data_IF_347745061446
#
_entry.id   IF_347745061446
#
_cell.length_a   1.000
_cell.length_b   1.000
_cell.length_c   1.000
_cell.angle_alpha   90.00
_cell.angle_beta   90.00
_cell.angle_gamma   90.00
#
_symmetry.space_group_name_H-M   'P 1'
#
loop_
_entity.id
_entity.type
_entity.pdbx_description
1 polymer ?
#
# COMPACT_ATOMS: atom_id res chain seq x y z
N UNK A 1 -2.26 -27.47 -26.06
CA UNK A 1 -1.61 -26.15 -25.72
C UNK A 1 -1.17 -26.31 -24.45
N UNK A 2 0.35 -25.71 -24.26
CA UNK A 2 0.58 -26.20 -22.61
C UNK A 2 -0.18 -24.54 -22.03
N UNK A 3 -0.89 -25.04 -20.81
CA UNK A 3 -1.92 -23.68 -20.60
C UNK A 3 -0.06 -22.83 -19.54
N UNK A 4 -0.31 -21.42 -20.24
CA UNK A 4 0.58 -20.48 -19.88
C UNK A 4 -0.10 -20.66 -18.42
N UNK A 5 0.84 -21.07 -17.04
CA UNK A 5 0.32 -20.83 -15.53
C UNK A 5 -0.55 -19.29 -15.60
N UNK A 6 -1.27 -19.16 -15.39
CA UNK A 6 -2.31 -17.53 -15.40
C UNK A 6 -2.10 -17.25 -14.42
N UNK A 7 -1.55 -16.00 -14.21
CA UNK A 7 -1.36 -15.52 -12.84
C UNK A 7 -2.38 -15.73 -11.93
N UNK A 8 -2.58 -16.13 -11.06
CA UNK A 8 -3.20 -16.30 -9.66
C UNK A 8 -4.57 -14.63 -9.99
N UNK A 9 -5.61 -14.30 -10.08
CA UNK A 9 -6.17 -13.34 -9.75
C UNK A 9 -5.87 -12.29 -8.56
N UNK A 10 -5.81 -12.76 -7.47
CA UNK A 10 -5.30 -11.90 -6.19
C UNK A 10 -4.42 -11.36 -6.46
N UNK A 11 -3.35 -11.78 -6.97
CA UNK A 11 -1.97 -11.04 -7.38
C UNK A 11 -2.02 -10.11 -8.02
N UNK A 12 -2.77 -10.30 -9.36
CA UNK A 12 -3.08 -8.68 -10.10
C UNK A 12 -3.91 -7.69 -9.05
N UNK A 13 -4.77 -8.20 -8.24
CA UNK A 13 -5.78 -6.87 -8.11
C UNK A 13 -4.75 -6.29 -6.78
N UNK A 14 -3.38 -7.17 -6.11
CA UNK A 14 -3.17 -7.22 -4.82
C UNK A 14 -2.07 -5.72 -5.20
N UNK A 15 -1.38 -6.18 -6.52
CA UNK A 15 -0.76 -5.48 -7.45
C UNK A 15 -1.55 -3.96 -7.82
N UNK A 16 -2.47 -3.66 -8.26
CA UNK A 16 -3.18 -2.86 -8.80
C UNK A 16 -3.45 -2.29 -7.34
N UNK A 17 -4.00 -2.62 -6.14
CA UNK A 17 -3.71 -1.76 -5.13
C UNK A 17 -2.91 -1.20 -4.85
N UNK A 18 -1.54 -1.69 -4.65
CA UNK A 18 -0.03 -1.38 -4.70
C UNK A 18 -0.08 0.05 -5.31
N UNK A 19 0.18 0.15 -7.18
CA UNK A 19 0.16 1.09 -8.01
C UNK A 19 -0.27 2.23 -7.43
N UNK A 20 -2.20 1.86 -7.11
CA UNK A 20 -3.09 3.42 -6.44
C UNK A 20 -2.49 3.81 -5.32
N UNK A 21 -2.20 2.80 -3.91
CA UNK A 21 -1.04 3.37 -3.08
C UNK A 21 0.20 4.05 -3.27
N UNK A 22 0.61 4.01 -4.62
CA UNK A 22 2.05 4.51 -4.78
C UNK A 22 1.57 5.80 -5.08
N UNK A 23 0.35 6.09 -6.12
CA UNK A 23 0.05 7.23 -6.64
C UNK A 23 -0.11 8.20 -5.23
N UNK A 24 -1.12 7.71 -4.19
CA UNK A 24 -1.48 8.67 -3.27
C UNK A 24 -0.25 9.07 -2.15
N UNK A 25 0.52 7.79 -2.36
CA UNK A 25 1.88 8.78 -1.60
C UNK A 25 2.69 9.97 -2.22
N UNK A 26 2.71 9.33 -3.46
CA UNK A 26 3.73 10.13 -4.18
C UNK A 26 3.05 11.54 -4.19
N UNK A 27 1.58 11.63 -4.46
CA UNK A 27 0.76 13.06 -4.62
C UNK A 27 0.85 13.26 -3.01
N UNK A 28 0.83 12.68 -1.94
CA UNK A 28 0.65 13.24 -0.76
C UNK A 28 2.26 13.54 -0.32
N UNK A 29 3.23 13.11 -0.92
CA UNK A 29 4.45 13.27 -0.69
C UNK A 29 4.92 14.34 -1.32
N UNK A 30 4.45 14.58 -2.53
CA UNK A 30 4.94 15.95 -3.31
C UNK A 30 4.05 17.02 -2.93
N UNK A 31 3.19 17.39 -2.68
CA UNK A 31 2.37 18.20 -1.70
C UNK A 31 2.84 18.49 -0.64
N UNK A 32 3.15 17.87 0.44
CA UNK A 32 4.19 18.41 1.64
C UNK A 32 5.61 18.83 1.13
N UNK A 33 6.08 18.10 0.40
CA UNK A 33 7.39 19.01 -0.06
C UNK A 33 7.51 19.99 -0.34
N UNK A 34 6.29 20.13 -1.60
CA UNK A 34 6.14 21.56 -2.08
C UNK A 34 4.90 22.37 -2.44
N UNK A 35 4.81 22.65 -0.80
CA UNK A 35 3.10 23.29 -0.42
C UNK A 35 2.55 24.32 -1.60
N UNK A 36 1.78 24.20 -2.37
CA UNK A 36 1.17 25.10 -3.50
C UNK A 36 -0.40 25.49 -2.82
N UNK A 37 -0.73 26.65 -3.81
CA UNK A 37 -2.03 26.51 -3.83
C UNK A 37 -2.63 25.42 -4.41
N UNK A 38 -2.70 24.89 -5.40
CA UNK A 38 -2.97 23.47 -5.80
C UNK A 38 -2.96 22.12 -5.24
N UNK A 39 -1.81 22.21 -4.75
CA UNK A 39 -1.54 21.10 -3.10
C UNK A 39 -2.49 21.14 -2.02
N UNK A 40 -3.21 22.57 -1.65
CA UNK A 40 -3.90 22.96 -0.54
C UNK A 40 -5.53 22.80 -0.94
N UNK A 41 -6.07 22.81 -2.12
CA UNK A 41 -7.46 22.15 -2.88
C UNK A 41 -7.53 20.74 -2.67
N UNK A 42 -6.22 19.85 -2.98
CA UNK A 42 -6.25 18.51 -3.42
C UNK A 42 -6.74 17.80 -1.72
N UNK A 43 -5.62 18.64 -0.72
CA UNK A 43 -6.08 18.33 0.80
C UNK A 43 -7.53 18.44 1.10
N UNK A 44 -8.16 19.38 0.62
CA UNK A 44 -9.86 19.95 0.95
C UNK A 44 -10.50 18.14 0.58
N UNK A 45 -9.76 17.67 -0.11
CA UNK A 45 -10.63 16.10 0.27
C UNK A 45 -10.39 15.00 0.94
N UNK A 46 -9.29 15.51 1.89
CA UNK A 46 -8.96 14.48 2.67
C UNK A 46 -8.46 16.17 4.27
N UNK A 47 -9.34 16.93 4.65
CA UNK A 47 -8.96 16.98 5.08
C UNK A 47 -8.45 16.54 6.75
N UNK A 48 -8.86 15.39 6.97
CA UNK A 48 -8.11 14.95 8.54
C UNK A 48 -6.92 14.43 8.49
N UNK A 49 -6.96 13.84 6.99
CA UNK A 49 -5.20 13.92 6.41
C UNK A 49 -4.15 15.24 6.52
N UNK A 50 -4.90 16.16 6.26
CA UNK A 50 -3.87 17.45 6.16
C UNK A 50 -3.57 17.39 7.34
N UNK A 51 -4.61 17.57 8.68
CA UNK A 51 -4.36 17.41 10.31
C UNK A 51 -2.79 17.18 10.50
N UNK A 52 -3.36 16.17 10.07
CA UNK A 52 -2.32 14.92 10.94
C UNK A 52 -0.80 15.03 10.34
N UNK A 53 -0.64 15.55 8.68
CA UNK A 53 0.33 15.20 8.58
C UNK A 53 1.36 16.47 8.41
N UNK A 54 0.72 17.60 8.31
CA UNK A 54 1.44 18.78 7.78
C UNK A 54 2.64 19.22 8.64
N UNK A 55 1.91 19.05 10.39
CA UNK A 55 2.83 19.45 11.14
C UNK A 55 4.63 18.54 10.74
N UNK A 56 4.41 17.53 10.20
CA UNK A 56 5.46 16.89 9.91
C UNK A 56 6.41 17.22 8.54
N UNK A 57 5.33 18.12 8.10
CA UNK A 57 6.07 18.77 6.95
C UNK A 57 6.94 17.86 5.82
N UNK A 58 7.74 18.39 5.19
CA UNK A 58 8.90 17.84 4.19
C UNK A 58 9.84 16.56 4.95
N UNK A 59 10.01 16.11 6.43
CA UNK A 59 10.24 14.77 6.71
C UNK A 59 9.14 13.88 6.55
N UNK A 60 7.92 14.19 6.52
CA UNK A 60 6.81 12.92 6.25
C UNK A 60 6.70 13.08 5.03
N UNK A 61 6.44 14.15 4.32
CA UNK A 61 7.09 13.87 2.70
C UNK A 61 7.96 13.19 2.04
N UNK A 62 9.32 13.15 2.27
CA UNK A 62 10.53 12.22 2.09
C UNK A 62 10.02 11.07 2.23
N UNK A 63 9.31 10.32 3.37
CA UNK A 63 8.94 9.15 3.86
C UNK A 63 7.65 8.88 3.06
N UNK A 64 7.13 9.65 2.50
CA UNK A 64 5.91 9.05 1.86
C UNK A 64 6.25 8.94 0.44
N UNK A 65 7.15 9.62 -0.24
CA UNK A 65 8.04 9.21 -1.48
C UNK A 65 8.42 7.87 -1.50
N UNK A 66 9.56 7.43 -0.43
CA UNK A 66 9.89 6.01 -0.65
C UNK A 66 9.03 5.47 -0.02
N UNK A 67 7.96 5.46 0.44
CA UNK A 67 7.14 4.29 0.77
C UNK A 67 6.48 4.27 -0.37
N UNK A 68 6.23 5.24 -1.19
CA UNK A 68 5.19 5.38 -3.23
C UNK A 68 6.57 4.07 -3.66
N UNK A 69 7.92 4.56 -3.73
CA UNK A 69 8.67 4.05 -4.41
C UNK A 69 8.63 2.68 -3.93
N UNK A 70 8.84 1.69 -2.56
CA UNK A 70 8.53 0.35 -2.18
C UNK A 70 7.66 -0.01 -3.02
N UNK A 71 5.93 0.20 -2.26
CA UNK A 71 5.30 0.29 -3.24
C UNK A 71 5.14 -0.12 -4.18
N UNK A 72 5.68 0.11 -5.63
CA UNK A 72 5.62 0.27 -6.98
C UNK A 72 6.13 -0.23 -7.50
N UNK A 73 7.84 -0.69 -6.48
CA UNK A 73 9.00 -2.05 -6.79
C UNK A 73 8.29 -2.97 -6.16
N UNK A 74 7.18 -3.65 -5.12
CA UNK A 74 6.67 -4.30 -4.50
C UNK A 74 5.49 -4.91 -5.73
N UNK A 75 4.57 -3.52 -6.62
CA UNK A 75 3.33 -3.74 -7.15
C UNK A 75 3.81 -4.26 -8.31
N UNK A 76 5.41 -3.77 -9.13
CA UNK A 76 5.75 -4.45 -9.93
C UNK A 76 6.30 -5.87 -10.05
N UNK A 77 7.20 -5.84 -9.06
CA UNK A 77 7.76 -7.79 -8.77
C UNK A 77 6.43 -8.50 -8.50
N UNK A 78 5.73 -8.15 -8.02
CA UNK A 78 4.31 -9.35 -7.95
C UNK A 78 4.13 -9.42 -9.25
N UNK A 79 3.82 -8.40 -10.43
CA UNK A 79 3.38 -8.54 -11.34
C UNK A 79 4.39 -9.05 -12.17
N UNK A 80 5.75 -9.12 -11.96
CA UNK A 80 6.94 -10.20 -12.67
C UNK A 80 6.98 -11.45 -12.06
N UNK A 81 5.85 -11.77 -10.94
CA UNK A 81 5.51 -13.13 -10.69
C UNK A 81 6.99 -13.33 -9.37
N UNK A 82 7.94 -12.36 -9.24
CA UNK A 82 9.03 -12.47 -8.15
C UNK A 82 8.74 -12.61 -6.76
N UNK A 83 9.69 -13.34 -6.38
CA UNK A 83 9.50 -13.44 -4.58
C UNK A 83 9.86 -12.91 -3.86
N UNK A 84 10.54 -12.21 -4.34
CA UNK A 84 11.29 -11.00 -3.13
C UNK A 84 9.83 -10.01 -3.31
N UNK A 85 9.51 -9.97 -3.74
CA UNK A 85 8.05 -8.68 -3.99
C UNK A 85 7.02 -9.33 -3.19
N UNK A 86 6.76 -10.52 -3.05
CA UNK A 86 5.70 -11.51 -2.13
C UNK A 86 5.97 -11.33 -0.80
N UNK A 87 7.40 -11.50 -0.78
CA UNK A 87 8.33 -10.76 1.27
C UNK A 87 7.86 -9.28 1.19
N UNK A 88 8.08 -8.71 0.12
CA UNK A 88 7.99 -6.64 0.61
C UNK A 88 6.73 -6.81 0.55
N UNK A 89 5.55 -7.14 -0.05
CA UNK A 89 3.85 -7.12 -0.24
C UNK A 89 3.69 -7.59 1.18
N UNK A 90 3.93 -8.79 1.87
CA UNK A 90 3.41 -9.42 3.39
C UNK A 90 3.95 -8.31 4.05
N UNK A 91 5.11 -7.58 4.34
CA UNK A 91 5.35 -6.64 5.17
C UNK A 91 4.85 -6.01 5.07
N UNK A 92 4.72 -5.03 3.76
CA UNK A 92 3.88 -3.85 4.00
C UNK A 92 2.33 -3.69 4.14
N UNK A 93 1.92 -4.87 4.11
CA UNK A 93 0.40 -5.03 4.81
C UNK A 93 1.09 -5.15 5.92
N UNK A 94 1.71 -6.07 6.54
CA UNK A 94 0.85 -6.32 7.96
C UNK A 94 1.73 -4.89 8.86
N UNK A 95 3.07 -4.56 8.52
CA UNK A 95 3.51 -2.79 8.68
C UNK A 95 2.19 -1.99 8.80
N UNK A 96 1.23 -2.04 7.52
CA UNK A 96 0.27 -0.91 7.36
C UNK A 96 -1.08 -1.22 8.22
N UNK A 97 -1.42 -3.03 8.43
CA UNK A 97 -2.13 -3.15 9.35
C UNK A 97 -2.02 -2.67 11.35
N UNK A 98 -0.46 -3.00 11.62
CA UNK A 98 -0.30 -2.54 12.66
C UNK A 98 -0.69 -0.74 12.75
N UNK A 99 -0.55 -0.25 12.02
CA UNK A 99 -0.47 1.32 11.80
C UNK A 99 -2.07 1.93 12.21
N UNK A 100 -3.18 0.78 11.56
CA UNK A 100 -4.53 0.36 11.43
C UNK A 100 -5.21 0.05 12.84
N UNK A 101 -4.29 -0.89 13.55
CA UNK A 101 -4.65 -1.45 15.08
C UNK A 101 -4.41 0.09 15.96
N UNK A 102 -3.02 0.62 16.55
CA UNK A 102 -3.14 1.62 16.57
C UNK A 102 -3.93 2.71 16.45
N UNK A 103 -4.56 3.16 15.32
CA UNK A 103 -5.30 3.78 15.36
C UNK A 103 -6.75 3.77 15.31
N UNK A 104 -7.36 2.44 15.58
CA UNK A 104 -8.19 1.92 15.88
C UNK A 104 -8.34 2.25 17.54
N UNK A 105 -7.62 2.16 18.07
CA UNK A 105 -7.43 2.00 19.51
C UNK A 105 -7.29 3.55 19.91
N UNK A 106 -6.34 4.23 19.31
CA UNK A 106 -5.91 5.26 19.87
C UNK A 106 -7.11 6.17 19.45
N UNK A 107 -7.23 6.79 18.11
CA UNK A 107 -8.12 7.50 17.28
C UNK A 107 -9.51 7.02 17.28
N UNK A 108 -10.00 5.80 17.73
CA UNK A 108 -11.28 5.56 17.91
C UNK A 108 -12.13 5.83 16.96
N UNK A 109 -11.24 5.57 15.35
CA UNK A 109 -12.21 6.15 13.84
C UNK A 109 -12.42 4.85 13.87
N UNK A 110 -13.67 4.23 14.02
CA UNK A 110 -13.79 2.76 13.75
C UNK A 110 -14.09 2.83 12.33
N UNK A 111 -14.75 3.26 11.82
CA UNK A 111 -15.24 2.52 10.23
C UNK A 111 -13.85 2.84 9.48
N UNK A 112 -13.35 4.02 9.57
CA UNK A 112 -12.21 3.86 8.65
C UNK A 112 -10.68 3.11 9.09
N UNK A 113 -10.77 2.75 10.06
CA UNK A 113 -9.43 2.09 10.24
C UNK A 113 -10.13 0.39 10.48
N UNK A 114 -11.47 -0.02 10.73
CA UNK A 114 -11.61 -0.78 10.75
C UNK A 114 -11.83 -1.21 9.35
N UNK A 115 -12.03 -0.69 7.97
CA UNK A 115 -12.31 -1.21 6.42
C UNK A 115 -10.90 -1.02 6.82
N UNK A 116 -9.64 -0.30 6.61
CA UNK A 116 -8.07 -0.32 6.54
C UNK A 116 -7.82 -1.97 7.26
N UNK A 117 -7.85 -2.05 8.47
CA UNK A 117 -7.44 -3.38 8.55
C UNK A 117 -7.82 -4.99 8.41
N UNK A 118 -9.36 -4.48 7.61
CA UNK A 118 -9.70 -5.33 6.71
C UNK A 118 -9.67 -6.17 5.41
N UNK A 119 -9.20 -4.65 5.12
CA UNK A 119 -8.62 -4.76 3.65
C UNK A 119 -7.09 -5.53 3.41
N UNK A 120 -6.12 -4.78 4.60
CA UNK A 120 -5.20 -5.45 4.70
C UNK A 120 -4.88 -6.81 4.93
N UNK A 121 -5.79 -7.29 5.89
CA UNK A 121 -6.17 -8.59 6.58
C UNK A 121 -6.59 -9.84 5.36
N UNK A 122 -7.81 -9.23 4.74
CA UNK A 122 -8.15 -9.83 3.29
C UNK A 122 -6.73 -10.06 2.35
N UNK A 123 -5.45 -9.36 2.02
CA UNK A 123 -4.58 -9.27 1.45
C UNK A 123 -3.45 -10.31 1.91
N UNK A 124 -3.33 -10.35 3.13
CA UNK A 124 -2.70 -10.70 4.03
C UNK A 124 -3.03 -12.35 3.61
N UNK A 125 -3.76 -12.35 3.50
CA UNK A 125 -4.78 -14.09 4.01
C UNK A 125 -4.70 -14.47 2.07
N UNK A 126 -4.81 -13.74 1.29
CA UNK A 126 -4.50 -14.17 -0.20
C UNK A 126 -3.40 -14.18 -0.39
N UNK A 127 -2.49 -13.84 0.06
CA UNK A 127 -0.76 -13.89 -0.59
C UNK A 127 -0.69 -15.29 0.36
N UNK A 128 -0.86 -15.35 1.46
CA UNK A 128 -0.66 -16.89 2.35
C UNK A 128 -1.16 -18.24 1.98
N UNK A 129 -2.11 -17.64 0.59
CA UNK A 129 -2.51 -18.89 0.11
C UNK A 129 -2.21 -19.67 -0.77
N UNK A 130 -1.95 -20.97 -0.62
CA UNK A 130 -1.07 -22.06 -0.76
C UNK A 130 -0.99 -22.18 -2.45
N UNK A 131 -2.00 -21.56 -3.29
CA UNK A 131 -2.36 -21.61 -4.55
C UNK A 131 -0.92 -20.15 -5.11
N UNK A 132 -0.77 -19.00 -4.47
CA UNK A 132 -0.01 -17.74 -4.84
C UNK A 132 1.67 -17.68 -3.97
N UNK A 133 1.30 -18.55 -3.18
CA UNK A 133 2.92 -19.30 -2.62
C UNK A 133 3.59 -20.00 -3.41
N UNK A 134 2.74 -21.21 -3.94
CA UNK A 134 3.20 -22.15 -4.99
C UNK A 134 3.64 -21.40 -6.05
N UNK A 135 2.87 -20.15 -6.76
CA UNK A 135 3.32 -19.65 -7.42
C UNK A 135 4.76 -18.80 -8.05
N UNK A 136 4.83 -18.14 -6.77
CA UNK A 136 6.30 -17.52 -6.05
C UNK A 136 7.34 -18.41 -5.94
N UNK A 137 7.12 -19.49 -5.11
CA UNK A 137 7.99 -20.55 -5.11
C UNK A 137 8.29 -21.29 -6.10
N UNK A 138 7.51 -21.58 -7.10
CA UNK A 138 7.64 -21.90 -8.85
C UNK A 138 8.84 -21.15 -9.66
N UNK A 139 8.43 -19.80 -9.49
CA UNK A 139 9.39 -19.29 -9.98
C UNK A 139 10.61 -18.44 -10.28
N UNK A 140 11.33 -19.43 -9.20
CA UNK A 140 12.48 -19.87 -9.17
C UNK A 140 12.76 -20.96 -9.83
#
# INVERSE_FOLDING_TARGET
MPAHPTRPPPVLVIAAFLFAATLIAVVAGTTLIFPSRFSDWLWELNRPARTMLRPLGSALGAVLIALGVGTALTGMGLWRGRRWAWWLAVLLFTVNGCGEIVSFFMIRDFVRSGSGLAIAAVFLFYLNRANVRRFFAAAE
#
